data_IF_761112549474
#
_entry.id   IF_761112549474
#
_cell.length_a   1.000
_cell.length_b   1.000
_cell.length_c   1.000
_cell.angle_alpha   90.00
_cell.angle_beta   90.00
_cell.angle_gamma   90.00
#
_symmetry.space_group_name_H-M   'P 1'
#
loop_
_entity.id
_entity.type
_entity.pdbx_description
1 polymer ?
#
# COMPACT_ATOMS: atom_id res chain seq x y z
N UNK A 1 10.89 -20.16 17.40
CA UNK A 1 11.84 -19.91 16.03
C UNK A 1 11.93 -18.77 15.83
N UNK A 2 11.19 -17.45 15.72
CA UNK A 2 10.57 -16.40 15.65
C UNK A 2 11.35 -15.28 16.93
N UNK A 3 10.97 -16.38 17.57
CA UNK A 3 11.60 -15.40 19.27
C UNK A 3 13.05 -15.58 19.81
N UNK A 4 13.50 -17.15 19.49
CA UNK A 4 15.18 -17.14 19.20
C UNK A 4 15.91 -16.16 18.27
N UNK A 5 15.42 -16.16 16.95
CA UNK A 5 16.16 -15.35 16.04
C UNK A 5 16.36 -14.13 16.55
N UNK A 6 15.08 -13.22 17.18
CA UNK A 6 14.59 -11.71 17.60
C UNK A 6 15.96 -11.54 18.56
N UNK A 7 16.31 -12.65 19.54
CA UNK A 7 17.41 -12.65 20.61
C UNK A 7 18.75 -12.50 20.69
N UNK A 8 18.57 -13.20 19.06
CA UNK A 8 20.37 -13.44 18.36
C UNK A 8 20.97 -12.47 17.32
N UNK A 9 19.48 -12.14 16.19
CA UNK A 9 19.95 -11.29 15.36
C UNK A 9 19.91 -9.33 15.62
N UNK A 10 20.85 -8.54 15.83
CA UNK A 10 21.02 -7.57 15.82
C UNK A 10 19.92 -6.58 15.55
N UNK A 11 18.91 -5.73 16.38
CA UNK A 11 17.90 -5.11 15.37
C UNK A 11 18.28 -3.93 13.98
N UNK A 12 19.41 -3.86 13.59
CA UNK A 12 19.98 -3.06 12.80
C UNK A 12 19.65 -4.41 11.64
N UNK A 13 20.55 -5.72 11.36
CA UNK A 13 20.40 -6.42 10.75
C UNK A 13 19.13 -6.81 9.90
N UNK A 14 17.60 -6.69 11.27
CA UNK A 14 16.65 -6.71 11.03
C UNK A 14 15.67 -5.86 9.81
N UNK A 15 16.46 -4.65 10.27
CA UNK A 15 15.61 -3.47 9.33
C UNK A 15 16.34 -3.59 7.87
N UNK A 16 17.42 -3.53 7.88
CA UNK A 16 18.56 -3.74 6.89
C UNK A 16 17.80 -5.08 6.07
N UNK A 17 17.48 -5.98 6.61
CA UNK A 17 16.55 -7.14 5.66
C UNK A 17 15.06 -6.28 5.69
N UNK A 18 14.47 -5.99 6.08
CA UNK A 18 12.99 -5.08 5.76
C UNK A 18 13.56 -4.48 4.81
N UNK A 19 14.26 -3.00 4.64
CA UNK A 19 14.51 -2.31 3.97
C UNK A 19 14.82 -2.76 2.31
N UNK A 20 16.12 -3.82 2.51
CA UNK A 20 16.33 -4.67 1.04
C UNK A 20 15.29 -5.23 0.58
N UNK A 21 14.18 -6.22 0.97
CA UNK A 21 13.30 -6.65 0.40
C UNK A 21 11.74 -6.00 0.02
N UNK A 22 11.93 -4.26 0.97
CA UNK A 22 11.23 -3.32 -0.23
C UNK A 22 11.81 -2.75 -1.03
N UNK A 23 12.54 -2.61 -1.03
CA UNK A 23 13.33 -2.31 -2.19
C UNK A 23 13.46 -3.78 -3.29
N UNK A 24 13.65 -4.85 -3.51
CA UNK A 24 13.41 -5.46 -4.46
C UNK A 24 11.87 -5.76 -4.30
N UNK A 25 11.35 -5.45 -4.02
CA UNK A 25 9.80 -5.69 -4.24
C UNK A 25 9.35 -4.71 -5.08
N UNK A 26 9.51 -2.86 -5.04
CA UNK A 26 9.68 -1.63 -5.87
C UNK A 26 10.33 -1.89 -7.23
N UNK A 27 11.62 -2.72 -6.70
CA UNK A 27 12.30 -3.12 -8.24
C UNK A 27 11.80 -4.57 -8.91
N UNK A 28 11.77 -5.18 -8.81
CA UNK A 28 10.82 -6.46 -9.19
C UNK A 28 8.86 -5.93 -10.59
N UNK A 29 8.63 -5.29 -9.62
CA UNK A 29 7.13 -4.36 -10.16
C UNK A 29 7.60 -2.82 -10.97
N UNK A 30 8.83 -3.00 -10.79
CA UNK A 30 9.39 -1.21 -12.03
C UNK A 30 9.01 0.15 -11.15
N UNK A 31 9.14 -0.15 -9.88
CA UNK A 31 9.16 1.29 -9.35
C UNK A 31 8.24 2.27 -9.49
N UNK A 32 6.22 1.19 -9.78
CA UNK A 32 4.97 1.80 -9.73
C UNK A 32 4.97 3.25 -8.97
N UNK A 33 4.91 3.17 -8.48
CA UNK A 33 5.21 4.43 -7.00
C UNK A 33 5.83 6.13 -7.87
N UNK A 34 6.95 5.43 -8.58
CA UNK A 34 6.82 7.16 -9.13
C UNK A 34 6.14 7.26 -10.16
N UNK A 35 4.86 6.50 -10.79
CA UNK A 35 4.62 7.07 -11.95
C UNK A 35 3.06 7.57 -11.06
N UNK A 36 3.00 7.61 -9.98
CA UNK A 36 1.91 8.00 -9.51
C UNK A 36 1.73 9.06 -7.93
N UNK A 37 0.39 9.50 -8.16
CA UNK A 37 0.69 10.23 -6.55
C UNK A 37 0.18 9.64 -5.75
N UNK A 38 1.17 9.31 -4.93
CA UNK A 38 0.81 8.43 -3.38
C UNK A 38 0.22 8.99 -2.27
N UNK A 39 -0.88 8.82 -1.67
CA UNK A 39 -1.37 9.67 -0.74
C UNK A 39 -1.80 8.61 0.60
N UNK A 40 -0.77 8.24 1.01
CA UNK A 40 -1.14 7.50 2.50
C UNK A 40 -1.75 8.06 3.49
N UNK A 41 -2.68 7.08 3.94
CA UNK A 41 -3.64 8.15 4.97
C UNK A 41 -3.42 6.68 6.34
N UNK A 42 -2.60 7.58 7.74
CA UNK A 42 -2.63 6.64 8.78
C UNK A 42 -3.52 7.36 9.73
N UNK A 43 -3.49 7.14 11.16
CA UNK A 43 -4.49 6.74 12.26
C UNK A 43 -4.62 6.01 13.04
N UNK A 44 -5.05 6.51 14.31
CA UNK A 44 -5.93 5.44 14.99
C UNK A 44 -7.25 4.93 14.48
N UNK A 45 -7.84 6.22 14.68
CA UNK A 45 -9.12 5.81 13.62
C UNK A 45 -9.60 6.99 12.27
N UNK A 46 -10.92 6.41 12.19
CA UNK A 46 -11.10 7.11 10.63
C UNK A 46 -10.47 6.83 8.87
N UNK A 47 -9.05 5.87 9.51
CA UNK A 47 -8.43 5.98 8.19
C UNK A 47 -8.93 5.16 6.85
N UNK A 48 -9.81 4.10 6.80
CA UNK A 48 -10.56 3.42 5.65
C UNK A 48 -11.98 4.64 5.51
N UNK A 49 -12.35 5.50 6.44
CA UNK A 49 -13.49 6.24 5.67
C UNK A 49 -12.80 8.01 5.15
N UNK A 50 -11.58 8.25 5.96
CA UNK A 50 -10.92 9.01 4.84
C UNK A 50 -10.07 8.81 3.65
N UNK A 51 -9.41 7.83 3.57
CA UNK A 51 -9.07 6.67 2.64
C UNK A 51 -10.33 7.04 1.31
N UNK A 52 -11.60 6.86 1.83
CA UNK A 52 -12.44 6.29 0.87
C UNK A 52 -12.88 8.05 0.40
N UNK A 53 -13.11 8.83 1.13
CA UNK A 53 -13.44 9.76 0.71
C UNK A 53 -12.60 11.00 0.03
N UNK A 54 -11.38 10.36 -0.34
CA UNK A 54 -9.91 11.10 -0.92
C UNK A 54 -10.34 10.72 -2.03
N UNK A 55 -10.21 9.21 -1.91
CA UNK A 55 -9.99 8.69 -3.68
C UNK A 55 -11.86 9.45 -4.33
N UNK A 56 -12.85 9.29 -3.42
CA UNK A 56 -14.09 9.59 -4.07
C UNK A 56 -14.14 11.41 -4.66
N UNK A 57 -13.23 12.26 -3.82
CA UNK A 57 -13.24 13.09 -4.15
C UNK A 57 -12.24 13.47 -5.51
N UNK A 58 -11.13 12.56 -5.63
CA UNK A 58 -10.30 12.35 -6.79
C UNK A 58 -11.02 12.43 -7.82
N UNK A 59 -11.92 11.25 -8.16
CA UNK A 59 -13.01 10.67 -8.83
C UNK A 59 -13.64 12.02 -9.39
N UNK A 60 -14.36 12.40 -8.46
CA UNK A 60 -15.15 13.79 -9.08
C UNK A 60 -14.47 14.86 -9.42
N UNK A 61 -13.19 15.03 -9.22
CA UNK A 61 -12.39 16.14 -9.96
C UNK A 61 -12.18 15.27 -10.95
N UNK A 62 -12.41 14.26 -11.77
CA UNK A 62 -12.45 13.78 -12.67
C UNK A 62 -10.83 12.72 -13.31
N UNK A 63 -10.07 12.73 -12.28
CA UNK A 63 -8.90 11.50 -11.92
C UNK A 63 -9.21 10.35 -11.48
N UNK A 64 -8.55 9.47 -12.67
CA UNK A 64 -8.53 8.04 -12.11
C UNK A 64 -7.73 7.42 -11.13
N UNK A 65 -7.98 7.04 -10.24
CA UNK A 65 -7.70 6.90 -9.31
C UNK A 65 -7.33 5.32 -9.31
N UNK A 66 -6.63 4.56 -8.11
CA UNK A 66 -6.36 3.77 -7.04
C UNK A 66 -6.76 3.94 -5.61
N UNK A 67 -7.46 2.84 -4.65
CA UNK A 67 -7.06 2.66 -3.82
C UNK A 67 -7.04 1.39 -3.13
N UNK A 68 -6.55 1.32 -2.00
CA UNK A 68 -5.94 -0.34 -1.12
C UNK A 68 -6.38 0.18 0.73
N UNK A 69 -7.87 -0.26 1.12
CA UNK A 69 -8.24 0.27 2.34
C UNK A 69 -8.47 -1.65 3.05
N UNK A 70 -8.62 -1.31 4.29
CA UNK A 70 -9.42 -2.38 5.12
C UNK A 70 -10.74 -3.21 4.58
N UNK A 71 -11.76 -2.11 3.39
CA UNK A 71 -12.55 -2.74 3.17
C UNK A 71 -12.54 -3.29 1.54
N UNK A 72 -12.33 -2.16 0.71
CA UNK A 72 -12.28 -2.11 -0.48
C UNK A 72 -11.08 -2.44 -1.18
N UNK A 73 -10.19 -2.90 -2.33
CA UNK A 73 -9.56 -2.22 -3.44
C UNK A 73 -9.78 -1.95 -4.56
N UNK A 74 -9.51 -1.04 -5.05
CA UNK A 74 -9.99 -0.06 -6.38
C UNK A 74 -8.91 -0.12 -7.41
N UNK A 75 -8.90 -0.49 -8.41
CA UNK A 75 -8.04 -0.11 -9.65
C UNK A 75 -9.01 0.58 -10.90
N UNK A 76 -8.85 2.10 -11.02
CA UNK A 76 -9.84 2.63 -11.92
C UNK A 76 -11.11 2.13 -11.73
N UNK A 77 -11.83 1.99 -12.81
CA UNK A 77 -13.40 1.53 -12.75
C UNK A 77 -13.84 0.52 -11.87
N UNK A 78 -12.33 -0.78 -11.57
CA UNK A 78 -12.63 -1.68 -10.98
C UNK A 78 -12.51 -1.66 -9.33
N UNK A 79 -13.41 -2.34 -8.66
CA UNK A 79 -13.62 -2.13 -7.07
C UNK A 79 -14.10 -3.52 -6.33
N UNK A 80 -13.36 -3.98 -5.48
CA UNK A 80 -13.98 -4.89 -5.07
C UNK A 80 -13.58 -5.03 -3.58
N UNK A 81 -14.30 -5.99 -2.99
CA UNK A 81 -13.89 -6.31 -1.51
C UNK A 81 -12.70 -6.68 -1.15
N UNK A 82 -11.95 -5.91 0.12
CA UNK A 82 -10.54 -6.69 0.51
C UNK A 82 -10.78 -7.57 1.15
N UNK A 83 -11.02 -8.89 0.76
CA UNK A 83 -10.82 -10.17 0.84
C UNK A 83 -9.61 -10.43 1.87
N UNK A 84 -8.22 -9.94 1.90
CA UNK A 84 -7.36 -10.22 2.43
C UNK A 84 -7.22 -9.80 3.85
N UNK A 85 -7.19 -10.35 4.89
CA UNK A 85 -7.30 -10.45 6.64
C UNK A 85 -6.21 -9.05 7.21
N UNK A 86 -5.81 -8.24 6.19
CA UNK A 86 -4.86 -7.12 6.35
C UNK A 86 -5.34 -6.08 5.86
N UNK A 87 -5.04 -4.71 6.64
CA UNK A 87 -5.38 -3.52 5.94
C UNK A 87 -4.28 -2.65 5.31
N UNK A 88 -3.15 -3.40 5.19
CA UNK A 88 -2.38 -2.91 4.59
C UNK A 88 -1.73 -4.12 3.51
N UNK A 89 -1.32 -4.72 2.52
CA UNK A 89 -0.74 -5.48 1.98
C UNK A 89 0.66 -5.51 1.99
N UNK A 90 1.35 -6.97 1.94
CA UNK A 90 2.44 -6.29 2.56
C UNK A 90 3.21 -6.28 1.07
N UNK A 91 4.69 -5.71 0.78
CA UNK A 91 5.28 -5.39 0.18
C UNK A 91 5.61 -5.93 -1.27
N UNK A 92 5.13 -6.89 -1.68
CA UNK A 92 5.35 -7.34 -2.65
C UNK A 92 3.90 -7.48 -3.66
N UNK A 93 2.86 -7.15 -2.33
CA UNK A 93 0.96 -7.30 -2.85
C UNK A 93 1.37 -5.46 -2.94
N UNK A 94 1.35 -4.54 -2.42
CA UNK A 94 1.32 -3.50 -2.43
C UNK A 94 1.50 -2.76 -4.18
N UNK A 95 2.99 -3.44 -4.00
CA UNK A 95 3.73 -3.12 -5.21
C UNK A 95 3.07 -3.32 -6.80
N UNK A 96 2.73 -4.97 -6.58
CA UNK A 96 1.64 -5.35 -7.59
C UNK A 96 0.59 -4.86 -7.81
N UNK A 97 -0.36 -4.22 -6.77
CA UNK A 97 -1.37 -3.48 -6.90
C UNK A 97 -1.23 -1.88 -7.29
N UNK A 98 -0.29 -1.47 -7.07
CA UNK A 98 0.19 0.32 -7.62
C UNK A 98 0.74 0.07 -9.21
N UNK A 99 1.28 -1.71 -8.87
CA UNK A 99 1.59 -1.59 -10.87
C UNK A 99 0.50 -1.81 -12.05
N UNK A 100 -0.75 -2.60 -11.25
CA UNK A 100 -2.02 -2.14 -11.49
C UNK A 100 -2.69 -1.18 -11.97
N UNK A 101 -2.60 -0.36 -11.25
CA UNK A 101 -2.78 1.00 -10.75
C UNK A 101 -2.47 1.92 -11.91
N UNK A 102 -1.00 1.86 -12.31
CA UNK A 102 -0.40 2.35 -13.43
C UNK A 102 -0.41 2.06 -14.21
N UNK A 103 -0.79 0.79 -14.99
CA UNK A 103 -1.72 -0.01 -16.17
C UNK A 103 -2.66 0.06 -16.33
N UNK A 104 -3.09 0.73 -15.35
CA UNK A 104 -4.95 1.12 -15.59
C UNK A 104 -4.97 3.10 -15.75
N UNK A 105 -3.80 3.34 -15.98
CA UNK A 105 -3.93 5.02 -15.99
C UNK A 105 -4.30 5.36 -14.49
N UNK A 106 -4.35 5.42 -13.94
CA UNK A 106 -4.64 5.61 -12.35
C UNK A 106 -2.95 7.41 -12.35
N UNK A 107 -4.30 8.14 -11.67
CA UNK A 107 -3.12 9.10 -11.51
C UNK A 107 -2.75 9.13 -10.19
N UNK A 108 -3.86 8.62 -9.27
CA UNK A 108 -3.08 8.86 -7.79
C UNK A 108 -3.41 7.44 -7.42
N UNK A 109 -2.90 7.28 -6.12
CA UNK A 109 -3.15 5.58 -5.41
C UNK A 109 -3.01 6.21 -3.81
N UNK A 110 -4.45 5.95 -3.24
CA UNK A 110 -4.62 5.96 -1.95
C UNK A 110 -4.72 4.83 -0.68
N UNK A 111 -3.81 5.31 0.08
CA UNK A 111 -3.10 4.00 0.37
C UNK A 111 -3.47 3.64 2.42
N UNK A 112 -4.34 3.17 1.96
CA UNK A 112 -4.61 3.00 3.94
C UNK A 112 -3.69 2.22 4.39
N UNK A 113 -3.02 2.98 5.13
CA UNK A 113 -1.21 2.62 5.82
C UNK A 113 -1.53 2.68 7.45
N UNK A 114 -1.38 1.62 7.63
CA UNK A 114 -1.18 0.82 9.32
C UNK A 114 -0.09 1.15 10.01
N UNK A 115 0.14 1.03 11.41
CA UNK A 115 1.18 1.94 12.11
C UNK A 115 2.01 0.23 12.21
N UNK A 116 1.86 -0.37 11.68
CA UNK A 116 2.77 -1.91 11.40
C UNK A 116 3.32 -2.00 10.27
N UNK A 117 2.71 -1.10 9.38
CA UNK A 117 3.26 -1.14 7.60
C UNK A 117 4.41 0.10 8.15
N UNK A 118 4.78 1.01 8.73
CA UNK A 118 5.58 2.48 8.56
C UNK A 118 6.35 2.00 9.81
N UNK A 119 6.27 1.26 10.76
CA UNK A 119 7.05 0.87 11.96
C UNK A 119 8.00 -0.49 11.45
#
# INVERSE_FOLDING_TARGET
MKEIIKKVVPKWAISFYHWVLANFGALIYGYPSKKLIVIGVTGTKGKSTSSYLIAKFLEGAGHKVGLTSTIIFKVGEKEWLNDKKMTMLGRFGLQKLLKEMVKECCKYAVIETSSEGIA
#
